data_IF_222229171728
#
_entry.id   IF_222229171728
#
_cell.length_a   1.000
_cell.length_b   1.000
_cell.length_c   1.000
_cell.angle_alpha   90.00
_cell.angle_beta   90.00
_cell.angle_gamma   90.00
#
_symmetry.space_group_name_H-M   'P 1'
#
loop_
_entity.id
_entity.type
_entity.pdbx_description
1 polymer ?
#
# COMPACT_ATOMS: atom_id res chain seq x y z
N UNK A 1 7.41 -2.94 6.33
CA UNK A 1 6.54 -3.56 5.40
C UNK A 1 5.76 -3.47 4.44
N UNK A 2 5.83 -3.70 3.31
CA UNK A 2 4.22 -2.80 2.39
C UNK A 2 3.47 -3.28 3.21
N UNK A 3 2.83 -4.31 3.44
CA UNK A 3 1.34 -4.38 4.39
C UNK A 3 1.08 -3.49 5.71
N UNK A 4 2.45 -3.47 6.30
CA UNK A 4 2.66 -2.67 7.81
C UNK A 4 2.82 -1.40 7.24
N UNK A 5 3.33 -0.68 6.36
CA UNK A 5 3.97 0.68 6.18
C UNK A 5 3.45 1.50 5.00
N UNK A 6 3.51 0.91 4.08
CA UNK A 6 3.20 1.16 2.87
C UNK A 6 1.19 1.49 2.47
N UNK A 7 0.97 0.43 2.85
CA UNK A 7 -0.90 0.39 3.12
C UNK A 7 -1.90 1.31 3.83
N UNK A 8 -0.96 0.99 5.04
CA UNK A 8 -1.35 2.03 6.62
C UNK A 8 -1.02 3.48 5.68
N UNK A 9 -0.07 3.86 5.15
CA UNK A 9 0.46 4.94 4.39
C UNK A 9 -0.63 5.66 3.57
N UNK A 10 -1.27 4.64 2.50
CA UNK A 10 -1.27 5.27 1.41
C UNK A 10 -3.14 5.27 1.99
N UNK A 11 -3.47 4.54 2.57
CA UNK A 11 -4.93 4.52 3.40
C UNK A 11 -5.23 6.22 4.08
N UNK A 12 -3.97 6.06 4.83
CA UNK A 12 -4.22 7.46 5.86
C UNK A 12 -3.99 8.57 5.09
N UNK A 13 -3.21 8.65 3.69
CA UNK A 13 -3.03 9.48 2.60
C UNK A 13 -4.42 9.54 2.26
N UNK A 14 -5.54 8.68 1.43
CA UNK A 14 -6.90 9.23 0.56
C UNK A 14 -7.80 9.52 1.64
N UNK A 15 -7.48 9.48 3.39
CA UNK A 15 -8.62 9.36 3.95
C UNK A 15 -8.28 10.76 4.88
N UNK A 16 -7.39 11.17 4.64
CA UNK A 16 -6.92 12.94 4.87
C UNK A 16 -7.61 13.74 3.82
N UNK A 17 -7.27 13.46 2.26
CA UNK A 17 -7.87 14.33 0.92
C UNK A 17 -8.91 14.23 1.45
N UNK A 18 -9.58 12.71 1.52
CA UNK A 18 -11.44 12.68 1.31
C UNK A 18 -11.99 14.06 2.65
N UNK A 19 -11.22 13.77 3.50
CA UNK A 19 -11.67 14.20 5.26
C UNK A 19 -10.85 15.56 5.68
N UNK A 20 -10.40 16.72 3.83
CA UNK A 20 -9.60 18.38 4.60
C UNK A 20 -10.12 18.48 5.84
N UNK A 21 -11.38 18.61 5.98
CA UNK A 21 -11.71 19.93 7.08
C UNK A 21 -12.13 19.11 8.48
N UNK A 22 -11.51 17.96 8.94
CA UNK A 22 -11.43 17.04 9.49
C UNK A 22 -10.51 17.98 10.81
N UNK A 23 -11.00 17.92 11.87
CA UNK A 23 -10.18 18.86 13.10
C UNK A 23 -8.89 17.44 13.88
N UNK A 24 -9.50 16.30 13.82
CA UNK A 24 -8.10 14.76 14.50
C UNK A 24 -8.80 13.87 13.45
N UNK A 25 -8.29 12.68 13.77
CA UNK A 25 -8.74 11.44 13.28
C UNK A 25 -8.73 11.04 14.72
N UNK A 26 -9.02 9.27 14.40
CA UNK A 26 -8.65 7.92 14.72
C UNK A 26 -8.22 7.03 13.89
N UNK A 27 -7.26 5.81 14.55
CA UNK A 27 -7.15 5.08 14.04
C UNK A 27 -6.85 3.73 14.65
N UNK A 28 -8.24 2.73 14.61
CA UNK A 28 -8.20 1.57 14.97
C UNK A 28 -7.55 0.40 13.72
N UNK A 29 -6.89 0.30 14.55
CA UNK A 29 -5.81 -1.40 14.05
C UNK A 29 -6.02 -2.41 14.61
N UNK A 30 -5.99 -3.36 13.68
CA UNK A 30 -6.92 -5.00 13.76
C UNK A 30 -5.80 -5.83 13.70
N UNK A 31 -5.89 -7.37 14.45
CA UNK A 31 -5.51 -8.73 13.80
C UNK A 31 -3.87 -8.47 13.95
N UNK A 32 -3.12 -8.86 12.84
CA UNK A 32 -2.20 -8.98 12.93
C UNK A 32 -1.44 -7.32 12.49
N UNK A 33 -2.27 -6.47 11.81
CA UNK A 33 -1.97 -4.79 12.19
C UNK A 33 -1.23 -4.16 13.01
N UNK A 34 -2.44 -4.81 14.16
CA UNK A 34 -2.13 -4.29 15.76
C UNK A 34 -1.04 -5.13 16.39
N UNK A 35 -0.86 -6.48 16.36
CA UNK A 35 0.44 -7.14 17.10
C UNK A 35 1.25 -6.79 16.48
N UNK A 36 1.73 -6.74 15.01
CA UNK A 36 3.03 -6.38 14.61
C UNK A 36 3.51 -4.58 14.35
N UNK A 37 2.00 -4.39 14.16
CA UNK A 37 2.29 -2.79 14.11
C UNK A 37 3.08 -1.77 14.37
N UNK A 38 3.64 -1.64 15.73
CA UNK A 38 4.93 -0.98 16.51
C UNK A 38 6.21 -1.69 16.32
N UNK A 39 6.57 -3.06 15.77
CA UNK A 39 7.59 -3.26 15.48
C UNK A 39 7.81 -3.04 13.88
N UNK A 40 7.19 -2.69 13.17
CA UNK A 40 6.91 -2.22 11.55
C UNK A 40 6.48 -0.64 11.66
N UNK A 41 6.24 0.30 12.68
CA UNK A 41 6.51 1.74 12.63
C UNK A 41 4.77 2.06 11.91
N UNK A 42 3.87 1.31 12.09
CA UNK A 42 2.33 1.90 11.52
C UNK A 42 1.96 2.75 12.05
N UNK A 43 1.97 3.22 13.23
CA UNK A 43 1.27 4.57 14.42
C UNK A 43 2.42 5.27 13.31
N UNK A 44 3.70 5.08 13.52
CA UNK A 44 4.27 6.15 13.47
C UNK A 44 4.03 6.78 11.48
N UNK A 45 4.10 5.80 10.66
CA UNK A 45 3.75 6.38 9.46
C UNK A 45 2.09 6.96 9.07
N UNK A 46 1.70 6.51 9.92
CA UNK A 46 0.11 7.37 10.24
C UNK A 46 -0.28 8.89 10.59
N UNK A 47 0.84 8.61 11.93
CA UNK A 47 0.67 9.79 12.65
C UNK A 47 1.11 10.91 11.55
N UNK A 48 2.35 10.93 10.83
CA UNK A 48 3.31 11.16 9.83
C UNK A 48 3.10 11.89 8.95
N UNK A 49 1.58 10.51 8.33
CA UNK A 49 1.15 11.16 6.57
C UNK A 49 -0.30 12.20 7.38
N UNK A 50 -0.42 12.09 8.40
CA UNK A 50 -2.42 12.64 8.54
C UNK A 50 -1.23 14.14 9.69
N UNK A 51 -0.65 14.51 9.90
CA UNK A 51 0.17 15.50 10.40
C UNK A 51 0.10 16.96 9.55
N UNK A 52 -0.12 18.15 9.83
CA UNK A 52 -0.53 18.74 10.91
C UNK A 52 -1.46 18.05 12.34
N UNK A 53 -2.57 17.37 11.79
CA UNK A 53 -3.65 17.26 12.78
C UNK A 53 -3.44 15.66 13.74
N UNK A 54 -3.76 16.12 14.74
CA UNK A 54 -3.80 15.59 15.76
C UNK A 54 -4.26 13.49 15.47
N UNK A 55 -3.77 12.19 15.78
CA UNK A 55 -4.11 10.95 15.38
C UNK A 55 -4.01 10.35 16.78
N UNK A 56 -5.06 9.62 17.08
CA UNK A 56 -5.14 8.95 18.08
C UNK A 56 -5.30 7.11 17.67
N UNK A 57 -4.38 6.52 18.26
CA UNK A 57 -4.13 4.87 17.48
C UNK A 57 -4.17 3.93 18.05
N UNK A 58 -5.74 3.66 18.17
CA UNK A 58 -6.25 2.46 19.01
C UNK A 58 -5.68 0.43 18.34
N UNK A 59 -5.28 0.30 19.59
CA UNK A 59 -4.60 -0.74 18.97
C UNK A 59 -5.56 -2.40 19.36
N UNK A 60 -5.76 -3.36 18.73
CA UNK A 60 -7.03 -3.91 19.00
C UNK A 60 -6.60 -5.28 18.39
N UNK A 61 -5.43 -6.16 18.35
CA UNK A 61 -5.06 -6.84 18.11
C UNK A 61 -5.92 -8.29 17.86
N UNK A 62 -6.70 -8.41 19.21
CA UNK A 62 -7.96 -9.10 19.31
C UNK A 62 -8.45 -9.11 18.10
N UNK A 63 -9.18 -8.61 17.95
CA UNK A 63 -10.32 -8.12 16.83
C UNK A 63 -9.82 -8.58 15.21
N UNK A 64 -10.01 -10.16 15.05
CA UNK A 64 -9.14 -10.51 13.44
C UNK A 64 -11.06 -10.62 12.75
N UNK A 65 -10.61 -9.39 11.54
CA UNK A 65 -11.72 -9.32 10.91
C UNK A 65 -11.33 -10.71 9.76
N UNK A 66 -12.90 -11.09 9.25
CA UNK A 66 -13.31 -12.54 8.58
C UNK A 66 -12.62 -12.19 6.76
N UNK A 67 -12.63 -10.82 6.56
CA UNK A 67 -12.53 -10.46 4.83
C UNK A 67 -10.28 -10.45 5.23
N UNK A 68 -10.07 -9.89 5.99
CA UNK A 68 -8.05 -10.20 5.77
C UNK A 68 -8.03 -9.58 7.29
N UNK A 69 -6.16 -10.19 7.86
CA UNK A 69 -6.30 -10.21 9.41
C UNK A 69 -5.41 -8.46 9.36
N UNK A 70 -5.17 -7.78 8.37
CA UNK A 70 -4.30 -6.32 8.08
C UNK A 70 -5.42 -5.52 7.91
N UNK A 71 -6.42 -5.67 8.65
CA UNK A 71 -7.47 -4.43 8.99
C UNK A 71 -7.03 -3.43 10.01
N UNK A 72 -7.73 -1.71 9.17
CA UNK A 72 -7.77 -0.71 9.94
C UNK A 72 -9.56 0.27 9.86
N UNK A 73 -9.49 0.85 10.64
CA UNK A 73 -10.99 1.76 10.66
C UNK A 73 -10.19 3.26 10.69
N UNK A 74 -10.36 3.58 9.64
CA UNK A 74 -10.14 5.46 10.07
C UNK A 74 -11.12 6.06 10.29
N UNK A 75 -11.03 7.24 11.41
CA UNK A 75 -12.34 7.65 11.40
C UNK A 75 -11.91 9.49 11.60
N UNK A 76 -12.73 10.45 10.87
CA UNK A 76 -12.39 11.68 10.65
C UNK A 76 -13.42 12.54 11.54
N UNK A 77 -12.83 13.05 12.38
CA UNK A 77 -13.75 13.97 13.80
C UNK A 77 -13.91 15.47 13.46
N UNK A 78 -14.81 16.24 14.18
CA UNK A 78 -14.49 17.58 13.60
C UNK A 78 -13.91 18.09 15.34
N UNK A 79 -13.93 19.30 15.45
CA UNK A 79 -13.33 19.87 16.90
C UNK A 79 -14.24 19.90 17.97
N UNK A 80 -15.80 19.33 18.11
CA UNK A 80 -16.18 18.53 19.09
C UNK A 80 -16.17 17.04 19.23
N UNK A 81 -15.21 16.63 18.67
CA UNK A 81 -14.94 15.30 18.80
C UNK A 81 -16.30 14.28 18.16
N UNK A 82 -16.81 14.71 17.37
CA UNK A 82 -17.88 13.95 16.64
C UNK A 82 -17.23 13.20 15.49
N UNK A 83 -17.83 12.09 14.99
CA UNK A 83 -17.63 11.58 13.72
C UNK A 83 -17.84 12.28 12.44
N UNK A 84 -17.42 12.49 11.62
CA UNK A 84 -17.92 13.06 10.28
C UNK A 84 -17.55 12.09 9.03
N UNK A 85 -16.62 11.53 9.26
CA UNK A 85 -16.54 9.97 8.75
C UNK A 85 -16.09 9.19 9.32
N UNK A 86 -16.31 7.98 8.59
CA UNK A 86 -15.35 6.26 8.70
C UNK A 86 -15.21 5.58 7.48
N UNK A 87 -13.98 5.21 7.50
CA UNK A 87 -13.82 4.11 6.77
C UNK A 87 -12.63 2.81 6.91
N UNK A 88 -13.03 1.51 6.62
CA UNK A 88 -12.71 0.51 7.07
C UNK A 88 -11.72 0.00 5.48
N UNK A 89 -10.72 -0.29 5.76
CA UNK A 89 -9.98 -0.88 4.58
C UNK A 89 -8.90 -1.79 5.77
N UNK A 90 -8.66 -2.59 3.94
CA UNK A 90 -7.63 -3.91 4.45
C UNK A 90 -6.28 -3.75 3.53
N UNK A 91 -4.88 -4.07 4.19
CA UNK A 91 -3.72 -3.71 3.52
C UNK A 91 -3.52 -5.33 3.18
N UNK A 92 -3.81 -5.39 1.79
CA UNK A 92 -3.68 -6.50 1.19
C UNK A 92 -2.27 -7.18 0.76
N UNK A 93 -1.45 -6.38 1.16
CA UNK A 93 0.09 -6.76 0.20
C UNK A 93 0.66 -5.87 -0.92
N UNK A 94 1.90 -5.41 -1.45
CA UNK A 94 2.41 -4.25 -1.96
C UNK A 94 1.83 -2.75 -1.91
N UNK A 95 1.48 -2.67 -0.82
CA UNK A 95 1.12 -1.28 -0.73
C UNK A 95 -0.37 -1.37 -1.14
N UNK A 96 -1.44 -2.54 -1.45
CA UNK A 96 -2.42 -2.70 -2.34
C UNK A 96 -3.36 -2.34 -0.74
N UNK A 97 -4.45 -1.76 -1.18
CA UNK A 97 -5.84 -1.48 -0.27
C UNK A 97 -7.10 -2.70 -0.93
N UNK A 98 -7.87 -2.86 -0.27
CA UNK A 98 -8.88 -3.49 -0.48
C UNK A 98 -10.49 -3.30 0.91
N UNK A 99 -11.64 -3.25 0.22
CA UNK A 99 -12.56 -3.38 1.27
C UNK A 99 -13.48 -4.12 1.16
N UNK A 100 -14.38 -4.76 2.07
CA UNK A 100 -14.69 -5.79 2.19
C UNK A 100 -16.40 -5.37 1.06
N UNK A 101 -16.76 -6.72 0.55
CA UNK A 101 -18.40 -5.98 -0.35
C UNK A 101 -17.68 -5.26 -1.26
N UNK A 102 -16.42 -4.54 -1.89
CA UNK A 102 -15.92 -3.84 -2.84
C UNK A 102 -14.85 -5.10 -3.47
N UNK A 103 -15.06 -5.11 -4.78
CA UNK A 103 -14.43 -5.99 -5.46
C UNK A 103 -13.17 -5.29 -5.36
N UNK A 104 -11.92 -5.53 -4.50
CA UNK A 104 -10.32 -4.55 -4.93
C UNK A 104 -10.19 -3.82 -5.83
N UNK A 105 -9.72 -2.53 -6.30
CA UNK A 105 -9.72 -2.13 -7.27
C UNK A 105 -8.58 -2.93 -7.75
N UNK A 106 -7.86 -4.29 -8.38
CA UNK A 106 -7.50 -4.61 -9.62
C UNK A 106 -7.06 -3.24 -10.43
N UNK A 107 -5.70 -3.35 -10.11
CA UNK A 107 -5.23 -1.96 -11.40
C UNK A 107 -5.73 -2.72 -12.64
N UNK A 108 -6.52 -2.52 -13.68
CA UNK A 108 -6.98 -3.00 -14.97
C UNK A 108 -5.73 -3.75 -15.02
N UNK A 109 -5.55 -5.26 -15.38
CA UNK A 109 -4.72 -5.94 -15.47
C UNK A 109 -3.78 -5.16 -17.20
N UNK A 110 -2.68 -4.59 -16.78
CA UNK A 110 -2.28 -4.06 -18.38
C UNK A 110 -1.92 -4.95 -19.23
N UNK A 111 -1.47 -6.00 -18.83
CA UNK A 111 -1.17 -7.45 -19.71
C UNK A 111 -2.29 -8.92 -19.75
N UNK A 112 -2.76 -9.02 -21.15
CA UNK A 112 -3.82 -9.40 -21.56
C UNK A 112 -3.90 -11.31 -20.98
N UNK A 113 -2.42 -12.12 -20.44
CA UNK A 113 -2.17 -12.98 -20.31
C UNK A 113 -2.08 -13.39 -18.73
N UNK A 114 -2.40 -14.19 -17.81
CA UNK A 114 -2.06 -14.21 -16.27
C UNK A 114 -1.70 -15.05 -15.57
N UNK A 115 -1.35 -16.06 -16.62
CA UNK A 115 0.12 -17.07 -16.56
C UNK A 115 0.76 -17.53 -17.11
N UNK A 116 1.78 -17.52 -16.81
CA UNK A 116 3.77 -17.79 -17.51
C UNK A 116 3.57 -18.22 -19.28
N UNK A 117 2.41 -19.76 -19.13
CA UNK A 117 2.49 -20.35 -20.28
C UNK A 117 1.98 -19.56 -21.32
N UNK A 118 0.68 -18.85 -21.01
CA UNK A 118 0.40 -18.29 -22.29
C UNK A 118 1.11 -16.97 -22.71
N UNK A 119 1.41 -16.89 -21.94
CA UNK A 119 2.66 -15.76 -22.16
C UNK A 119 4.33 -16.07 -23.34
N UNK A 120 4.71 -17.73 -22.72
CA UNK A 120 5.36 -18.16 -23.68
C UNK A 120 4.72 -18.60 -24.83
N UNK A 121 3.51 -19.19 -24.85
CA UNK A 121 3.10 -19.34 -26.36
C UNK A 121 2.83 -17.91 -26.94
N UNK A 122 2.88 -16.88 -26.71
CA UNK A 122 2.44 -15.51 -27.10
C UNK A 122 3.87 -15.34 -28.23
N UNK A 123 4.54 -15.60 -26.92
CA UNK A 123 5.83 -14.80 -27.43
C UNK A 123 6.58 -16.31 -28.74
N UNK A 124 6.42 -17.13 -28.94
CA UNK A 124 6.74 -18.30 -29.69
C UNK A 124 5.61 -17.79 -30.66
N UNK A 125 4.30 -17.80 -31.02
CA UNK A 125 3.98 -17.35 -32.03
C UNK A 125 4.20 -16.09 -32.69
N UNK A 126 4.61 -15.01 -31.88
CA UNK A 126 4.73 -13.71 -32.49
C UNK A 126 6.47 -13.98 -32.91
N UNK A 127 7.22 -14.75 -33.01
CA UNK A 127 8.86 -14.28 -32.85
C UNK A 127 9.13 -13.54 -31.60
N UNK A 128 8.63 -13.28 -30.98
CA UNK A 128 9.37 -12.22 -29.34
C UNK A 128 9.69 -13.04 -28.89
N UNK A 129 10.57 -11.90 -27.47
CA UNK A 129 10.73 -12.59 -25.93
C UNK A 129 10.13 -11.79 -25.07
N UNK A 130 10.31 -12.17 -23.99
CA UNK A 130 9.64 -11.41 -22.68
C UNK A 130 9.41 -9.95 -22.94
N UNK A 131 11.16 -9.36 -23.23
CA UNK A 131 11.27 -8.20 -22.94
C UNK A 131 10.15 -7.24 -24.26
N UNK A 132 9.66 -8.12 -25.27
CA UNK A 132 8.86 -7.69 -26.40
C UNK A 132 7.98 -7.52 -25.74
N UNK A 133 7.41 -8.41 -25.48
CA UNK A 133 6.31 -8.71 -24.82
C UNK A 133 5.13 -7.52 -23.70
N UNK A 134 6.82 -6.82 -22.96
CA UNK A 134 6.36 -5.96 -22.09
C UNK A 134 6.44 -4.78 -22.78
N UNK A 135 6.97 -4.47 -23.89
CA UNK A 135 6.94 -3.51 -24.59
C UNK A 135 5.76 -3.10 -25.74
N UNK A 136 5.07 -4.35 -25.65
CA UNK A 136 3.83 -4.61 -26.83
C UNK A 136 2.38 -3.91 -25.25
N UNK A 137 2.32 -4.65 -24.58
CA UNK A 137 1.15 -4.35 -23.89
C UNK A 137 1.28 -3.45 -22.46
N UNK A 138 2.73 -2.69 -22.20
CA UNK A 138 2.81 -2.00 -21.12
C UNK A 138 3.07 -0.49 -21.72
N UNK A 139 3.46 0.71 -20.84
CA UNK A 139 3.08 2.08 -21.42
C UNK A 139 3.89 2.25 -22.14
N UNK A 140 4.30 3.43 -23.20
CA UNK A 140 5.65 3.35 -24.16
C UNK A 140 6.51 3.60 -23.35
N UNK A 141 6.77 3.95 -21.97
CA UNK A 141 7.89 4.36 -21.57
C UNK A 141 8.24 3.66 -20.30
N UNK A 142 7.71 2.23 -19.83
CA UNK A 142 7.90 1.36 -19.03
C UNK A 142 9.19 1.11 -19.19
N UNK A 143 10.40 1.10 -20.34
CA UNK A 143 11.77 0.93 -20.34
C UNK A 143 12.49 1.82 -19.25
N UNK A 144 12.00 3.41 -19.45
CA UNK A 144 12.19 4.37 -18.89
C UNK A 144 12.26 4.81 -17.83
N UNK A 145 10.89 4.02 -17.30
CA UNK A 145 10.69 3.85 -15.52
C UNK A 145 11.77 2.53 -15.14
N UNK A 146 11.59 1.78 -15.75
CA UNK A 146 12.38 0.35 -15.15
C UNK A 146 14.13 0.36 -15.15
N UNK A 147 14.14 1.37 -16.12
CA UNK A 147 15.79 1.86 -15.88
C UNK A 147 16.14 2.59 -14.34
N UNK A 148 14.80 3.74 -14.37
CA UNK A 148 14.82 4.43 -12.94
C UNK A 148 14.79 3.55 -11.66
N UNK A 149 13.98 2.74 -11.46
CA UNK A 149 13.99 1.37 -10.92
C UNK A 149 14.75 1.19 -10.39
N UNK A 150 16.05 0.34 -11.56
CA UNK A 150 17.18 -0.18 -11.72
C UNK A 150 18.00 0.78 -10.91
N UNK A 151 18.39 2.34 -11.33
CA UNK A 151 19.01 2.91 -10.68
C UNK A 151 18.92 3.41 -9.11
N UNK A 152 17.71 3.69 -8.72
CA UNK A 152 17.34 3.57 -6.99
C UNK A 152 17.79 2.63 -6.60
N UNK A 153 17.38 1.01 -6.90
CA UNK A 153 17.91 -0.39 -6.19
C UNK A 153 18.82 -0.10 -5.93
N UNK A 154 20.19 -0.19 -6.67
CA UNK A 154 21.85 0.02 -7.13
C UNK A 154 22.18 1.33 -5.89
N UNK A 155 21.50 2.31 -6.43
CA UNK A 155 21.91 3.37 -5.19
C UNK A 155 21.77 3.02 -3.86
N UNK A 156 20.43 2.68 -3.27
CA UNK A 156 19.83 1.48 -2.24
C UNK A 156 20.72 0.74 -1.72
N UNK A 157 21.38 0.05 -2.39
CA UNK A 157 22.05 -1.32 -2.25
C UNK A 157 24.02 -0.54 -2.01
N UNK A 158 24.28 0.22 -2.62
CA UNK A 158 25.11 1.09 -2.58
C UNK A 158 25.90 1.73 -0.90
N UNK A 159 24.79 2.11 -1.12
CA UNK A 159 24.53 3.31 0.14
C UNK A 159 24.43 1.98 1.79
N UNK A 160 23.91 1.16 1.27
CA UNK A 160 23.67 0.27 2.80
C UNK A 160 24.80 -0.72 2.72
N UNK A 161 25.73 -1.10 1.93
CA UNK A 161 27.33 -1.40 1.67
C UNK A 161 27.91 -0.38 2.65
N UNK A 162 27.71 0.72 1.92
CA UNK A 162 28.55 2.08 3.50
C UNK A 162 28.07 1.99 4.57
N UNK A 163 27.25 2.02 4.69
CA UNK A 163 26.41 2.31 5.82
C UNK A 163 27.78 1.40 7.49
N UNK A 164 27.30 2.30 8.08
CA UNK A 164 28.65 1.71 9.71
C UNK A 164 28.24 1.57 10.41
N UNK A 165 26.41 2.11 10.80
CA UNK A 165 25.79 1.78 11.76
C UNK A 165 25.14 0.72 11.61
N UNK A 166 24.86 -0.09 13.27
CA UNK A 166 24.62 -1.41 13.44
C UNK A 166 22.74 -1.19 13.66
N UNK A 167 22.11 -2.02 13.05
CA UNK A 167 20.64 -1.69 13.04
C UNK A 167 20.08 -2.55 14.83
#
# INVERSE_FOLDING_TARGET
>A
SSSHTMGPQRAARIFNEKNPNAASFRAHLYGSLAATGKGHLTDYIIIKTLAPKNVEIVWEPEIVKEFHTNGMKLVALDEAGNVMDEWTVFSVGGGSLAEEGKRGHSSASVYPHDNIEDIIEWCRENHKNFVDYVKEFDDEDIMDYLREIRLAMRKSLDDGLKATDII
#
